data_IF_224523994327
#
_entry.id   IF_224523994327
#
_cell.length_a   1.000
_cell.length_b   1.000
_cell.length_c   1.000
_cell.angle_alpha   90.00
_cell.angle_beta   90.00
_cell.angle_gamma   90.00
#
_symmetry.space_group_name_H-M   'P 1'
#
loop_
_entity.id
_entity.type
_entity.pdbx_description
1 polymer ?
#
# COMPACT_ATOMS: atom_id res chain seq x y z
N UNK A 1 8.40 7.54 15.25
CA UNK A 1 8.04 6.12 15.43
C UNK A 1 9.01 5.49 13.69
N UNK A 2 9.64 4.78 13.82
CA UNK A 2 10.45 4.46 12.68
C UNK A 2 9.31 3.89 11.50
N UNK A 3 9.42 4.32 10.70
CA UNK A 3 8.81 4.01 9.43
C UNK A 3 9.11 2.48 8.68
N UNK A 4 8.09 1.29 8.76
CA UNK A 4 8.27 -0.06 8.31
C UNK A 4 8.19 0.40 6.95
N UNK A 5 9.25 0.54 5.99
CA UNK A 5 8.98 0.36 4.61
C UNK A 5 8.33 -1.00 4.21
N UNK A 6 7.14 -0.76 3.27
CA UNK A 6 6.46 -2.10 3.28
C UNK A 6 7.27 -2.22 1.40
N UNK A 7 7.42 -3.50 1.01
CA UNK A 7 8.38 -3.60 -0.75
C UNK A 7 7.34 -3.79 -1.51
N UNK A 8 6.13 -4.43 -1.51
CA UNK A 8 5.09 -4.41 -2.15
C UNK A 8 3.63 -4.05 -1.56
N UNK A 9 3.08 -2.62 -2.02
CA UNK A 9 1.70 -2.53 -1.51
C UNK A 9 0.91 -3.03 -3.12
N UNK A 10 -0.51 -4.27 -3.19
CA UNK A 10 -1.05 -4.44 -3.97
C UNK A 10 -2.69 -4.19 -3.54
N UNK A 11 -3.47 -3.15 -4.08
CA UNK A 11 -4.79 -2.43 -4.10
C UNK A 11 -5.24 -3.35 -5.25
N UNK A 12 -6.46 -3.91 -4.62
CA UNK A 12 -7.66 -4.88 -5.28
C UNK A 12 -9.12 -4.24 -4.67
N UNK A 13 -9.76 -5.40 -4.68
CA UNK A 13 -11.16 -4.98 -3.65
C UNK A 13 -10.47 -4.87 -2.33
N UNK A 14 -9.21 -5.47 -2.19
CA UNK A 14 -8.62 -4.38 -0.39
C UNK A 14 -7.16 -4.59 -0.71
N UNK A 15 -6.15 -4.42 0.05
CA UNK A 15 -4.79 -3.99 0.22
C UNK A 15 -4.07 -5.35 1.10
N UNK A 16 -3.41 -6.00 -0.34
CA UNK A 16 -2.27 -7.32 0.55
C UNK A 16 -0.78 -5.79 0.29
N UNK A 17 -0.61 -6.39 1.37
CA UNK A 17 0.93 -6.30 1.89
C UNK A 17 2.08 -7.71 1.11
N UNK A 18 3.33 -7.34 0.58
CA UNK A 18 4.09 -8.50 0.36
C UNK A 18 5.64 -7.62 0.62
N UNK A 19 6.27 -8.80 1.67
CA UNK A 19 7.40 -8.43 2.40
C UNK A 19 8.57 -9.35 1.64
N UNK A 20 9.85 -8.81 1.03
CA UNK A 20 10.78 -9.70 0.43
C UNK A 20 11.93 -9.85 1.56
N UNK A 21 12.24 -11.30 2.19
CA UNK A 21 13.33 -11.46 2.50
C UNK A 21 14.71 -12.23 1.90
N UNK A 22 15.72 -11.80 1.55
CA UNK A 22 16.40 -12.48 0.84
C UNK A 22 17.31 -13.45 2.14
N UNK A 23 18.58 -14.00 1.51
CA UNK A 23 19.34 -15.36 2.54
C UNK A 23 19.90 -14.13 2.99
N UNK A 24 20.52 -12.85 2.58
CA UNK A 24 21.18 -12.20 3.38
C UNK A 24 20.34 -11.08 5.25
N UNK A 25 19.31 -11.49 4.65
CA UNK A 25 18.24 -10.59 6.10
C UNK A 25 18.74 -11.54 6.99
N UNK A 26 18.41 -10.34 8.04
CA UNK A 26 17.91 -11.07 9.41
C UNK A 26 16.53 -10.11 9.55
N UNK A 27 15.89 -11.61 10.49
CA UNK A 27 14.67 -11.17 10.76
C UNK A 27 14.08 -10.97 11.84
N UNK A 28 14.78 -9.87 12.94
CA UNK A 28 15.25 -9.86 14.48
C UNK A 28 13.68 -8.37 14.10
N UNK A 29 13.29 -7.68 12.59
CA UNK A 29 12.45 -6.80 12.33
C UNK A 29 11.01 -7.17 12.43
N UNK A 30 11.17 -8.79 11.22
CA UNK A 30 9.84 -9.01 10.73
C UNK A 30 8.69 -8.83 11.57
N UNK A 31 8.74 -9.39 12.98
CA UNK A 31 7.13 -9.41 13.23
C UNK A 31 6.29 -7.65 13.36
N UNK A 32 7.12 -6.80 14.08
CA UNK A 32 7.05 -5.57 14.09
C UNK A 32 6.78 -4.99 12.50
N UNK A 33 7.64 -5.39 11.86
CA UNK A 33 7.01 -4.70 10.20
C UNK A 33 5.36 -5.66 9.87
N UNK A 34 5.54 -6.92 9.89
CA UNK A 34 4.15 -7.48 9.64
C UNK A 34 2.91 -7.24 10.72
N UNK A 35 3.21 -7.17 12.01
CA UNK A 35 2.01 -5.84 12.71
C UNK A 35 1.48 -4.34 12.10
N UNK A 36 2.74 -3.49 11.65
CA UNK A 36 2.55 -2.43 11.32
C UNK A 36 1.81 -2.42 10.13
N UNK A 37 1.91 -3.44 9.15
CA UNK A 37 1.25 -3.97 7.89
C UNK A 37 -0.28 -4.44 8.12
N UNK A 38 -0.69 -5.35 8.76
CA UNK A 38 -1.28 -5.45 9.38
C UNK A 38 -2.74 -4.46 9.58
N UNK A 39 -2.18 -3.11 10.15
CA UNK A 39 -3.25 -2.27 10.65
C UNK A 39 -3.66 -1.55 9.05
N UNK A 40 -3.02 -2.11 8.33
CA UNK A 40 -3.83 -1.31 6.69
C UNK A 40 -3.93 -2.11 5.29
N UNK A 41 -3.46 -3.79 5.75
CA UNK A 41 -4.15 -5.11 4.50
C UNK A 41 -4.95 -5.86 5.43
N UNK A 42 -5.56 -6.32 4.36
CA UNK A 42 -5.83 -7.47 5.07
C UNK A 42 -5.70 -9.38 4.74
N UNK A 43 -4.59 -8.59 4.11
CA UNK A 43 -3.64 -9.73 3.64
C UNK A 43 -2.14 -9.59 4.04
N UNK A 44 -1.23 -10.00 4.23
CA UNK A 44 0.04 -10.14 4.59
C UNK A 44 0.62 -11.22 3.35
N UNK A 45 1.79 -11.03 3.13
CA UNK A 45 2.79 -12.17 2.42
C UNK A 45 4.26 -11.74 2.91
N UNK A 46 4.79 -13.19 3.75
CA UNK A 46 6.67 -12.92 3.07
C UNK A 46 6.85 -13.91 2.41
N UNK A 47 7.60 -13.30 1.21
CA UNK A 47 8.32 -13.93 0.41
C UNK A 47 9.69 -14.27 1.10
N UNK A 48 10.45 -15.52 1.27
CA UNK A 48 11.38 -15.70 2.15
C UNK A 48 12.62 -17.02 0.94
N UNK A 49 13.32 -17.31 1.95
CA UNK A 49 14.25 -18.64 1.20
C UNK A 49 13.81 -19.89 2.44
N UNK A 50 14.44 -20.76 2.18
CA UNK A 50 14.67 -22.06 2.69
C UNK A 50 15.01 -21.84 4.12
N UNK A 51 15.94 -21.21 4.20
CA UNK A 51 17.17 -21.11 5.50
C UNK A 51 16.21 -20.71 6.69
N UNK A 52 15.02 -19.27 5.84
CA UNK A 52 14.28 -18.11 6.67
C UNK A 52 12.58 -19.02 7.55
N UNK A 53 12.12 -19.93 6.52
CA UNK A 53 11.04 -20.61 6.43
C UNK A 53 11.15 -20.66 7.88
N UNK A 54 11.16 -21.77 8.46
CA UNK A 54 11.23 -22.59 10.31
C UNK A 54 10.90 -21.00 11.10
N UNK A 55 11.96 -20.20 10.71
CA UNK A 55 11.68 -19.14 11.64
C UNK A 55 10.20 -18.10 11.73
N UNK A 56 10.21 -17.85 10.02
CA UNK A 56 8.80 -17.39 9.94
C UNK A 56 7.19 -17.96 10.32
N UNK A 57 7.34 -19.37 10.46
CA UNK A 57 6.48 -19.83 10.96
C UNK A 57 6.40 -19.77 12.29
N UNK A 58 7.61 -20.09 13.22
CA UNK A 58 7.28 -19.50 14.76
C UNK A 58 7.41 -18.50 15.12
N UNK A 59 7.46 -17.38 14.57
CA UNK A 59 7.37 -16.33 15.20
C UNK A 59 6.11 -15.33 14.20
N UNK A 60 5.32 -15.49 13.15
CA UNK A 60 4.73 -15.20 12.56
C UNK A 60 2.80 -15.74 12.52
N UNK A 61 1.63 -14.39 12.70
CA UNK A 61 0.62 -14.99 13.19
C UNK A 61 0.20 -16.30 11.64
N UNK A 62 -0.59 -17.13 12.15
CA UNK A 62 -0.90 -17.55 11.01
C UNK A 62 -1.99 -17.59 9.63
N UNK A 63 -1.92 -16.21 9.80
CA UNK A 63 -3.43 -15.74 8.98
C UNK A 63 -1.74 -15.01 7.88
N UNK A 64 -0.86 -15.05 8.26
CA UNK A 64 0.68 -14.19 7.51
C UNK A 64 0.80 -15.42 6.26
N UNK A 65 0.57 -15.55 5.08
CA UNK A 65 1.27 -16.08 3.66
C UNK A 65 2.63 -16.34 3.75
N UNK A 66 3.30 -17.70 3.43
CA UNK A 66 4.20 -17.52 3.46
C UNK A 66 5.26 -18.19 2.33
N UNK A 67 5.41 -17.79 1.46
CA UNK A 67 6.15 -17.86 0.01
C UNK A 67 7.74 -18.42 0.01
N UNK A 68 8.27 -19.42 -0.52
CA UNK A 68 9.81 -19.32 -0.66
C UNK A 68 10.22 -19.45 -1.94
N UNK A 69 11.01 -18.80 -2.42
CA UNK A 69 12.22 -19.01 -3.51
C UNK A 69 12.67 -20.16 -3.39
N UNK A 70 12.85 -21.16 -3.86
CA UNK A 70 13.44 -22.45 -3.80
C UNK A 70 14.89 -21.86 -4.72
N UNK A 71 15.77 -23.18 -5.03
CA UNK A 71 17.33 -22.55 -5.42
C UNK A 71 16.71 -22.70 -6.57
N UNK A 72 15.89 -23.45 -7.31
CA UNK A 72 15.48 -23.34 -8.48
C UNK A 72 14.63 -21.76 -9.17
N UNK A 73 14.65 -21.19 -8.51
CA UNK A 73 13.76 -20.21 -8.51
C UNK A 73 12.02 -20.14 -8.90
N UNK A 74 12.13 -21.14 -8.30
CA UNK A 74 10.51 -21.16 -8.61
C UNK A 74 9.89 -21.13 -7.10
N UNK A 75 8.58 -20.19 -7.07
CA UNK A 75 8.11 -19.78 -5.94
C UNK A 75 7.03 -21.05 -5.22
N UNK A 76 7.35 -21.36 -4.23
CA UNK A 76 6.38 -22.92 -3.53
C UNK A 76 5.58 -22.03 -2.43
N UNK A 77 4.13 -22.03 -2.18
CA UNK A 77 3.81 -21.71 -0.90
C UNK A 77 3.97 -22.60 -0.19
N UNK A 78 4.58 -22.19 1.42
CA UNK A 78 4.51 -22.92 2.00
C UNK A 78 3.10 -23.01 3.30
N UNK A 79 2.54 -21.53 3.54
CA UNK A 79 1.03 -21.60 3.97
C UNK A 79 0.89 -19.98 3.53
N UNK A 80 -0.28 -20.82 2.69
CA UNK A 80 -1.68 -19.56 1.56
C UNK A 80 -1.25 -18.37 3.13
N UNK A 81 -1.71 -17.03 2.41
CA UNK A 81 -2.44 -16.05 3.59
C UNK A 81 -3.88 -15.99 3.72
N UNK A 82 -4.09 -15.50 4.72
CA UNK A 82 -5.69 -15.54 4.97
C UNK A 82 -6.06 -14.12 5.57
N UNK A 83 -7.20 -13.83 4.77
CA UNK A 83 -7.72 -12.31 4.42
C UNK A 83 -7.87 -12.36 5.97
N UNK A 84 -7.61 -11.18 6.89
CA UNK A 84 -7.99 -10.87 8.24
C UNK A 84 -8.15 -9.22 8.58
N UNK A 85 -9.07 -8.87 8.92
CA UNK A 85 -9.47 -7.55 9.25
C UNK A 85 -9.71 -6.88 11.14
N UNK A 86 -9.15 -7.90 11.72
CA UNK A 86 -9.03 -7.71 13.22
C UNK A 86 -7.77 -6.54 13.84
N UNK A 87 -7.04 -6.38 12.98
CA UNK A 87 -5.89 -5.36 13.07
C UNK A 87 -6.00 -3.64 12.61
N UNK A 88 -7.16 -4.09 11.40
CA UNK A 88 -7.48 -2.61 10.89
C UNK A 88 -7.30 -1.49 11.54
N UNK A 89 -6.60 -0.52 11.34
CA UNK A 89 -6.81 0.64 12.08
C UNK A 89 -7.09 1.55 11.03
N UNK A 90 -8.19 2.38 11.33
CA UNK A 90 -8.73 3.88 10.03
C UNK A 90 -7.63 4.55 10.07
N UNK A 91 -6.55 5.24 10.82
CA UNK A 91 -5.86 6.48 11.15
C UNK A 91 -4.62 5.81 9.97
N UNK A 92 -4.15 4.67 10.13
CA UNK A 92 -2.83 3.51 9.51
C UNK A 92 -3.43 3.91 7.81
N UNK A 93 -4.77 3.54 7.73
CA UNK A 93 -5.21 3.63 6.36
C UNK A 93 -5.42 4.29 5.59
N UNK A 94 -5.83 5.89 6.43
CA UNK A 94 -5.80 7.28 5.72
C UNK A 94 -4.75 8.00 5.71
N UNK A 95 -4.00 7.43 6.46
CA UNK A 95 -2.32 7.60 5.70
C UNK A 95 -1.68 7.35 4.90
N UNK A 96 -2.36 6.56 4.10
CA UNK A 96 -1.64 6.38 2.57
C UNK A 96 -2.26 6.79 1.40
N UNK A 97 -3.30 7.69 1.53
CA UNK A 97 -3.60 8.82 1.01
C UNK A 97 -3.16 9.97 0.84
N UNK A 98 -3.00 10.42 -0.25
CA UNK A 98 -2.63 11.69 -0.83
C UNK A 98 -3.44 13.01 -0.67
N UNK A 99 -3.01 14.18 -0.73
CA UNK A 99 -3.91 15.09 -0.35
C UNK A 99 -5.30 14.94 -1.04
N UNK A 100 -5.19 14.36 -2.47
CA UNK A 100 -6.48 14.98 -3.12
C UNK A 100 -7.13 13.88 -3.07
N UNK A 101 -6.66 12.72 -2.41
CA UNK A 101 -7.33 11.47 -2.40
C UNK A 101 -8.27 11.63 -1.19
N UNK A 102 -7.27 12.11 0.07
CA UNK A 102 -8.18 12.30 1.17
C UNK A 102 -9.71 13.92 0.59
N UNK A 103 -9.17 14.95 -0.17
CA UNK A 103 -10.22 15.64 -0.19
C UNK A 103 -11.47 14.71 -0.98
N UNK A 104 -11.06 13.92 -1.83
CA UNK A 104 -12.24 12.89 -2.47
C UNK A 104 -13.10 12.17 -1.47
N UNK A 105 -12.14 11.44 -0.71
CA UNK A 105 -12.74 10.68 0.77
C UNK A 105 -13.56 11.68 1.40
N UNK A 106 -13.21 12.88 1.82
CA UNK A 106 -13.94 13.74 2.29
C UNK A 106 -15.58 14.09 1.59
N UNK A 107 -15.22 14.23 0.74
CA UNK A 107 -16.47 14.81 -0.13
C UNK A 107 -17.36 13.33 -0.46
N UNK A 108 -16.61 12.15 -0.53
CA UNK A 108 -17.87 10.73 -0.65
C UNK A 108 -18.75 10.75 0.29
N UNK A 109 -18.02 11.05 1.51
CA UNK A 109 -18.94 10.97 2.95
C UNK A 109 -19.21 12.55 3.31
N UNK A 110 -19.85 13.08 2.24
CA UNK A 110 -20.80 13.88 2.51
C UNK A 110 -20.25 15.27 3.12
N UNK A 111 -18.70 15.66 3.42
CA UNK A 111 -18.31 16.65 3.83
C UNK A 111 -18.20 17.80 2.94
N UNK A 112 -18.17 18.86 2.64
CA UNK A 112 -18.32 20.01 1.48
C UNK A 112 -16.21 20.54 2.38
N UNK A 113 -15.65 20.19 1.30
CA UNK A 113 -14.45 20.74 1.62
C UNK A 113 -13.77 22.05 1.43
N UNK A 114 -14.44 22.75 1.05
CA UNK A 114 -14.95 23.92 0.53
C UNK A 114 -14.50 25.22 1.61
N UNK A 115 -13.49 25.94 1.59
CA UNK A 115 -13.06 26.11 2.86
C UNK A 115 -12.47 25.81 4.09
N UNK A 116 -12.06 24.49 4.23
CA UNK A 116 -11.52 23.60 4.80
C UNK A 116 -9.54 23.98 4.46
N UNK A 117 -9.18 24.74 5.74
CA UNK A 117 -7.86 25.06 5.63
C UNK A 117 -6.96 23.40 5.18
N UNK A 118 -6.17 23.49 4.56
CA UNK A 118 -4.94 22.20 4.24
C UNK A 118 -4.36 21.47 5.45
N UNK A 119 -4.43 22.13 6.33
CA UNK A 119 -3.74 21.92 7.68
C UNK A 119 -4.87 20.89 8.46
N UNK A 120 -6.08 21.18 8.39
CA UNK A 120 -6.67 20.49 8.52
C UNK A 120 -7.94 19.11 8.23
N UNK A 121 -7.24 19.07 6.96
CA UNK A 121 -7.70 18.14 6.01
C UNK A 121 -8.02 16.41 6.41
N UNK A 122 -6.46 15.96 7.19
CA UNK A 122 -6.45 14.97 7.69
C UNK A 122 -7.05 14.89 9.16
N UNK A 123 -7.32 15.98 9.97
CA UNK A 123 -8.22 15.65 11.45
C UNK A 123 -9.90 15.83 10.87
N UNK A 124 -10.25 16.58 9.78
CA UNK A 124 -11.60 16.26 9.34
C UNK A 124 -11.88 14.92 8.78
N UNK A 125 -11.16 14.56 8.26
CA UNK A 125 -11.13 13.01 7.43
C UNK A 125 -11.23 11.94 8.21
N UNK A 126 -9.96 12.14 9.11
CA UNK A 126 -10.45 11.26 10.81
C UNK A 126 -11.63 11.23 11.43
N UNK A 127 -12.00 12.37 12.01
CA UNK A 127 -13.55 12.48 12.37
C UNK A 127 -14.49 12.02 11.74
N UNK A 128 -14.20 12.27 10.17
CA UNK A 128 -15.51 11.97 9.42
C UNK A 128 -15.36 10.34 9.44
N UNK A 129 -14.47 9.72 9.10
CA UNK A 129 -14.44 8.38 8.93
C UNK A 129 -14.46 7.35 9.73
N UNK A 130 -14.18 7.98 11.51
CA UNK A 130 -14.79 7.50 12.76
C UNK A 130 -16.15 7.15 12.97
N UNK A 131 -17.17 7.62 11.73
CA UNK A 131 -18.53 7.29 11.85
C UNK A 131 -19.01 6.52 11.11
N UNK A 132 -17.97 6.03 10.15
CA UNK A 132 -17.75 4.66 9.19
C UNK A 132 -17.58 3.23 9.69
N UNK A 133 -17.64 2.26 9.42
CA UNK A 133 -17.38 0.96 8.96
C UNK A 133 -15.54 1.03 8.71
N UNK A 134 -15.02 -0.08 9.67
CA UNK A 134 -13.11 0.23 9.59
C UNK A 134 -13.12 -0.62 7.65
N UNK A 135 -14.08 -1.08 7.34
CA UNK A 135 -14.40 -2.18 6.32
C UNK A 135 -14.58 -1.39 5.18
N UNK A 136 -15.68 -0.38 5.28
CA UNK A 136 -16.12 0.76 4.83
C UNK A 136 -14.82 1.43 3.97
N UNK A 137 -13.90 1.97 4.83
CA UNK A 137 -12.87 3.12 4.95
C UNK A 137 -12.06 1.99 4.28
N UNK A 138 -11.56 0.82 4.61
CA UNK A 138 -10.22 0.01 4.00
C UNK A 138 -10.78 -0.34 2.24
N UNK A 139 -12.24 -0.34 1.95
CA UNK A 139 -12.42 -0.64 0.22
C UNK A 139 -12.38 1.19 -0.34
N UNK A 140 -12.90 1.96 -0.25
CA UNK A 140 -12.35 3.14 -0.48
C UNK A 140 -10.78 3.82 -0.43
N UNK A 141 -10.20 3.07 0.66
CA UNK A 141 -8.49 3.46 0.23
C UNK A 141 -7.74 2.81 -0.02
N UNK A 142 -8.49 1.53 -0.62
CA UNK A 142 -8.23 1.09 -2.01
C UNK A 142 -8.32 0.87 -3.11
N UNK A 143 -9.97 1.18 -3.52
CA UNK A 143 -10.16 1.98 -4.58
C UNK A 143 -9.25 3.05 -4.78
N UNK A 144 -8.91 3.88 -3.92
CA UNK A 144 -8.14 5.30 -4.31
C UNK A 144 -6.65 4.84 -4.64
N UNK A 145 -6.47 4.08 -3.68
CA UNK A 145 -4.61 3.47 -4.17
C UNK A 145 -4.57 2.59 -5.48
N UNK A 146 -5.71 2.19 -5.69
CA UNK A 146 -6.10 1.56 -7.47
C UNK A 146 -5.89 2.55 -8.82
N UNK A 147 -6.40 3.31 -8.10
CA UNK A 147 -7.12 4.14 -9.36
C UNK A 147 -5.71 5.25 -9.29
N UNK A 148 -4.58 5.24 -8.26
CA UNK A 148 -3.90 5.42 -8.23
C UNK A 148 -2.81 5.01 -9.13
N UNK A 149 -2.80 3.98 -9.21
CA UNK A 149 -1.66 2.90 -9.74
C UNK A 149 -2.11 2.80 -11.41
N UNK A 150 -3.28 3.01 -11.61
CA UNK A 150 -3.88 2.96 -12.95
C UNK A 150 -3.61 3.73 -13.90
N UNK A 151 -3.77 5.56 -13.30
CA UNK A 151 -2.82 6.52 -13.64
C UNK A 151 -1.43 6.58 -13.58
N UNK A 152 -1.02 6.38 -12.65
CA UNK A 152 0.40 6.17 -13.26
C UNK A 152 0.80 5.53 -13.99
N UNK A 153 0.15 4.04 -14.35
CA UNK A 153 1.11 3.13 -15.45
C UNK A 153 0.49 3.86 -16.82
N UNK A 154 -0.56 4.55 -16.81
CA UNK A 154 -1.14 5.06 -18.24
C UNK A 154 -0.16 6.11 -18.36
N UNK A 155 0.32 7.22 -17.55
CA UNK A 155 1.51 7.92 -17.82
C UNK A 155 2.67 7.38 -17.89
N UNK A 156 3.18 6.55 -17.07
CA UNK A 156 4.24 5.39 -17.87
C UNK A 156 5.07 5.47 -18.96
N UNK A 157 3.33 5.03 -20.15
CA UNK A 157 3.45 4.26 -21.70
C UNK A 157 3.81 5.58 -22.20
N UNK A 158 3.77 6.91 -21.49
CA UNK A 158 4.52 7.91 -22.76
C UNK A 158 6.21 8.40 -22.37
N UNK A 159 6.77 7.85 -21.37
CA UNK A 159 7.52 7.98 -20.79
C UNK A 159 9.03 7.54 -21.60
N UNK A 160 10.07 7.55 -21.67
CA UNK A 160 11.20 7.14 -21.76
C UNK A 160 11.68 5.81 -21.04
N UNK A 161 11.93 4.72 -21.13
CA UNK A 161 12.24 3.40 -20.26
C UNK A 161 13.22 3.84 -19.05
N UNK A 162 14.74 5.25 -19.15
CA UNK A 162 15.13 5.99 -18.32
C UNK A 162 14.12 6.27 -17.45
N UNK A 163 12.80 7.16 -17.80
CA UNK A 163 12.49 7.96 -16.66
C UNK A 163 11.84 7.59 -15.70
N UNK A 164 10.73 6.21 -16.36
CA UNK A 164 9.65 5.87 -15.91
C UNK A 164 9.72 5.87 -14.44
N UNK A 165 10.94 5.33 -13.83
CA UNK A 165 10.71 5.01 -12.13
C UNK A 165 10.40 6.30 -11.48
N UNK A 166 11.39 7.22 -12.00
CA UNK A 166 10.98 8.80 -11.98
C UNK A 166 9.86 9.45 -11.43
N UNK A 167 9.39 9.07 -12.70
CA UNK A 167 7.95 9.61 -13.00
C UNK A 167 7.13 9.27 -11.94
N UNK A 168 6.84 7.70 -11.81
CA UNK A 168 6.22 6.88 -11.31
C UNK A 168 6.25 7.12 -9.47
N UNK A 169 6.98 7.84 -9.06
CA UNK A 169 7.72 7.95 -7.36
C UNK A 169 6.55 9.19 -7.34
N UNK A 170 6.88 10.19 -8.19
CA UNK A 170 6.74 11.68 -8.06
C UNK A 170 5.06 11.59 -7.89
N UNK A 171 5.08 12.92 -7.37
CA UNK A 171 3.39 13.48 -7.38
C UNK A 171 2.74 14.18 -7.69
N UNK A 172 2.49 13.64 -9.32
CA UNK A 172 2.70 15.10 -10.25
C UNK A 172 0.88 15.01 -10.41
N UNK A 173 0.29 16.39 -10.49
CA UNK A 173 -0.47 17.11 -10.92
C UNK A 173 -0.90 16.88 -12.56
N UNK A 174 -2.50 16.40 -12.51
CA UNK A 174 -2.49 16.25 -13.88
C UNK A 174 -1.82 17.35 -15.45
N UNK A 175 -1.80 18.38 -14.77
CA UNK A 175 -1.35 19.24 -15.54
C UNK A 175 0.08 19.25 -15.59
N UNK A 176 0.48 19.05 -14.81
CA UNK A 176 2.04 18.07 -14.17
C UNK A 176 2.73 16.85 -15.33
N UNK A 177 2.04 16.48 -15.69
CA UNK A 177 1.82 14.85 -15.73
C UNK A 177 1.61 15.26 -17.70
N UNK A 178 0.60 16.44 -17.89
CA UNK A 178 0.31 16.88 -19.54
C UNK A 178 1.89 17.10 -20.19
N UNK A 179 2.31 18.40 -19.16
CA UNK A 179 3.85 18.93 -19.48
C UNK A 179 4.51 17.91 -19.68
N UNK A 180 4.74 16.83 -18.96
CA UNK A 180 5.81 15.91 -19.07
C UNK A 180 5.67 15.26 -19.83
N UNK A 181 4.54 14.68 -20.58
CA UNK A 181 4.23 14.23 -21.86
C UNK A 181 4.43 14.57 -23.07
N UNK A 182 4.04 15.65 -22.98
CA UNK A 182 4.26 16.72 -24.14
C UNK A 182 5.60 16.34 -24.34
N UNK A 183 6.36 17.23 -23.37
CA UNK A 183 7.77 17.37 -23.45
C UNK A 183 8.63 16.00 -24.31
N UNK A 184 8.21 14.82 -24.23
CA UNK A 184 8.67 13.77 -24.65
C UNK A 184 7.90 13.16 -25.54
N UNK A 185 6.91 13.94 -26.61
CA UNK A 185 6.17 13.71 -27.69
C UNK A 185 7.44 14.13 -29.20
N UNK A 186 8.29 13.43 -28.94
CA UNK A 186 9.11 13.89 -30.53
C UNK A 186 8.87 12.55 -30.87
#
# INVERSE_FOLDING_TARGET
>A
MRSAKLDVLIARQFLSAYEIKTELDELSRLGAQIEEYRKFCQEVWVFTCDKHLSACERQLPDTVGLAVLTKRYQIRVARPATSCVDALETDSMLRLLRKQEQVDLLKYLGIDVLGIPNTMLASQLKEAAGRCSVLEIQAKVAEALRARGTNQAKMARYMPKSLIASVLAQDLTIPQQLRLIEAFKE
#
